data_IF_161975344503
#
_entry.id   IF_161975344503
#
_cell.length_a   1.000
_cell.length_b   1.000
_cell.length_c   1.000
_cell.angle_alpha   90.00
_cell.angle_beta   90.00
_cell.angle_gamma   90.00
#
_symmetry.space_group_name_H-M   'P 1'
#
loop_
_entity.id
_entity.type
_entity.pdbx_description
1 polymer ?
#
# COMPACT_ATOMS: atom_id res chain seq x y z
N UNK A 1 18.41 7.90 -7.60
CA UNK A 1 18.30 7.99 -6.45
C UNK A 1 18.78 7.00 -4.99
N UNK A 2 19.05 7.52 -4.16
CA UNK A 2 19.78 6.74 -3.26
C UNK A 2 18.87 6.24 -1.86
N UNK A 3 19.09 5.48 -1.05
CA UNK A 3 18.25 5.33 0.40
C UNK A 3 17.91 6.58 1.28
N UNK A 4 19.28 7.14 1.04
CA UNK A 4 19.31 8.91 1.87
C UNK A 4 17.74 9.43 0.86
N UNK A 5 18.41 9.79 -0.31
CA UNK A 5 17.09 10.43 -1.02
C UNK A 5 15.44 10.03 -1.10
N UNK A 6 15.58 8.76 -0.40
CA UNK A 6 13.99 8.18 -0.26
C UNK A 6 13.62 8.97 1.15
N UNK A 7 14.70 8.94 2.30
CA UNK A 7 14.08 9.27 3.13
C UNK A 7 14.67 10.90 3.72
N UNK A 8 14.95 11.46 2.56
CA UNK A 8 14.74 12.80 2.54
C UNK A 8 13.45 13.28 1.75
N UNK A 9 12.42 12.19 1.47
CA UNK A 9 10.88 12.44 0.79
C UNK A 9 9.89 11.91 2.40
N UNK A 10 10.56 10.89 2.63
CA UNK A 10 9.41 10.48 4.05
C UNK A 10 10.80 10.09 5.51
N UNK A 11 10.53 10.53 6.12
CA UNK A 11 11.44 10.39 7.33
C UNK A 11 11.44 9.07 7.81
N UNK A 12 12.07 8.49 8.43
CA UNK A 12 12.63 7.06 8.86
C UNK A 12 11.34 6.54 9.96
N UNK A 13 10.83 7.74 10.74
CA UNK A 13 9.57 7.09 11.87
C UNK A 13 8.54 7.18 10.84
N UNK A 14 7.83 8.14 10.00
CA UNK A 14 6.99 7.94 8.78
C UNK A 14 6.79 6.70 8.19
N UNK A 15 8.16 6.00 7.41
CA UNK A 15 8.38 5.23 6.74
C UNK A 15 7.89 3.53 7.89
N UNK A 16 8.84 4.20 8.75
CA UNK A 16 8.29 3.03 9.64
C UNK A 16 6.49 2.80 10.02
N UNK A 17 5.76 3.76 10.66
CA UNK A 17 4.64 3.69 10.48
C UNK A 17 3.64 3.18 9.22
N UNK A 18 3.97 3.38 8.08
CA UNK A 18 3.55 3.01 6.99
C UNK A 18 3.76 1.40 7.49
N UNK A 19 4.72 0.92 7.00
CA UNK A 19 5.72 -0.27 7.17
C UNK A 19 4.29 -1.12 8.29
N UNK A 20 4.43 -0.86 9.16
CA UNK A 20 3.37 -1.19 10.72
C UNK A 20 2.18 -1.48 10.39
N UNK A 21 1.32 -0.29 9.52
CA UNK A 21 0.20 0.03 9.17
C UNK A 21 -0.24 -0.83 8.25
N UNK A 22 0.78 -1.40 6.82
CA UNK A 22 0.51 -2.43 6.01
C UNK A 22 0.73 -3.53 6.59
N UNK A 23 1.48 -4.25 7.69
CA UNK A 23 1.48 -5.10 8.19
C UNK A 23 0.29 -5.70 8.54
N UNK A 24 -0.14 -4.64 9.33
CA UNK A 24 -1.48 -4.84 10.62
C UNK A 24 -2.96 -5.27 9.56
N UNK A 25 -3.01 -4.39 8.52
CA UNK A 25 -4.23 -4.51 7.53
C UNK A 25 -4.32 -4.98 6.56
N UNK A 26 -2.88 -5.89 6.12
CA UNK A 26 -3.30 -6.39 4.55
C UNK A 26 -2.24 -7.83 4.28
N UNK A 27 -1.93 -8.64 4.19
CA UNK A 27 -0.77 -9.30 3.65
C UNK A 27 -0.58 -8.49 2.01
N UNK A 28 0.79 -8.95 1.97
CA UNK A 28 1.39 -8.33 0.77
C UNK A 28 0.57 -8.90 -0.47
N UNK A 29 0.46 -10.25 -0.75
CA UNK A 29 -0.16 -10.45 -1.79
C UNK A 29 -2.10 -10.11 -2.22
N UNK A 30 -2.57 -9.35 -1.01
CA UNK A 30 -3.73 -9.08 -0.89
C UNK A 30 -3.64 -7.08 -1.10
N UNK A 31 -2.77 -6.63 -1.83
CA UNK A 31 -2.37 -5.21 -1.91
C UNK A 31 -2.53 -5.37 -3.74
N UNK A 32 -3.18 -4.28 -4.09
CA UNK A 32 -3.20 -4.11 -5.49
C UNK A 32 -2.78 -2.93 -5.80
N UNK A 33 -2.53 -2.82 -7.01
CA UNK A 33 -1.71 -1.39 -7.45
C UNK A 33 -2.95 -0.98 -8.37
N UNK A 34 -3.24 0.07 -8.65
CA UNK A 34 -4.00 0.60 -9.79
C UNK A 34 -3.26 1.49 -10.63
N UNK A 35 -3.91 2.19 -12.14
CA UNK A 35 -2.90 2.87 -12.92
C UNK A 35 -4.26 2.88 -14.06
N UNK A 36 -4.80 4.42 -13.90
CA UNK A 36 -5.58 4.99 -15.22
C UNK A 36 -6.67 4.25 -15.14
N UNK A 37 -7.20 4.07 -13.63
CA UNK A 37 -8.21 3.80 -13.52
C UNK A 37 -8.72 4.86 -11.99
N UNK A 38 -10.31 5.21 -11.87
CA UNK A 38 -10.49 5.86 -10.82
C UNK A 38 -10.48 4.97 -9.45
N UNK A 39 -10.23 5.85 -8.44
CA UNK A 39 -10.03 5.25 -7.19
C UNK A 39 -11.22 4.79 -6.31
N UNK A 40 -12.77 5.08 -6.55
CA UNK A 40 -13.59 4.41 -6.82
C UNK A 40 -13.48 3.02 -7.39
N UNK A 41 -13.39 3.41 -8.57
CA UNK A 41 -13.77 1.67 -9.28
C UNK A 41 -12.64 0.46 -8.68
N UNK A 42 -11.29 1.48 -8.59
CA UNK A 42 -10.31 0.54 -7.75
C UNK A 42 -10.57 0.04 -6.34
N UNK A 43 -10.93 0.64 -5.56
CA UNK A 43 -11.30 0.56 -4.38
C UNK A 43 -12.40 -0.56 -4.42
N UNK A 44 -13.93 -0.09 -4.99
CA UNK A 44 -14.65 -1.15 -4.86
C UNK A 44 -14.11 -2.57 -5.85
N UNK A 45 -13.66 -2.96 -6.58
CA UNK A 45 -13.31 -4.20 -7.31
C UNK A 45 -12.21 -4.56 -5.86
N UNK A 46 -11.50 -4.13 -5.65
CA UNK A 46 -10.61 -4.50 -4.18
C UNK A 46 -11.53 -5.13 -3.36
N UNK A 47 -12.52 -4.11 -3.16
CA UNK A 47 -12.82 -4.68 -1.59
C UNK A 47 -14.17 -6.01 -1.91
N UNK A 48 -15.01 -6.26 -2.99
CA UNK A 48 -14.97 -7.34 -3.04
C UNK A 48 -14.53 -8.51 -3.23
N UNK A 49 -13.38 -8.59 -3.54
CA UNK A 49 -12.23 -9.64 -3.84
C UNK A 49 -11.33 -9.97 -2.52
N UNK A 50 -11.48 -9.14 -1.47
CA UNK A 50 -10.86 -9.02 -0.06
C UNK A 50 -9.42 -8.18 -0.37
N UNK A 51 -9.15 -7.67 -1.47
CA UNK A 51 -7.93 -6.94 -1.35
C UNK A 51 -8.38 -5.13 -0.94
N UNK A 52 -6.95 -4.99 -0.92
CA UNK A 52 -6.53 -3.41 -0.59
C UNK A 52 -5.73 -2.21 -1.90
N UNK A 53 -6.37 -1.26 -1.96
CA UNK A 53 -5.50 -0.43 -2.67
C UNK A 53 -4.43 0.25 -1.63
N UNK A 54 -3.77 1.20 -2.47
CA UNK A 54 -2.98 2.64 -1.63
C UNK A 54 -4.00 3.58 -0.61
N UNK A 55 -4.69 3.78 -1.35
CA UNK A 55 -5.56 4.71 -0.25
C UNK A 55 -6.52 3.96 0.59
N UNK A 56 -6.66 2.48 0.41
CA UNK A 56 -7.62 1.88 1.38
C UNK A 56 -6.91 1.36 2.39
N UNK A 57 -5.80 1.05 2.54
CA UNK A 57 -4.73 0.66 3.31
C UNK A 57 -4.06 1.71 3.98
N UNK A 58 -3.71 2.67 3.75
CA UNK A 58 -3.37 3.87 4.47
C UNK A 58 -3.91 4.93 4.60
N UNK A 59 -5.15 4.96 4.60
CA UNK A 59 -6.31 6.31 4.63
C UNK A 59 -6.29 7.02 5.33
N UNK A 60 -6.14 6.63 6.87
CA UNK A 60 -5.74 6.76 8.05
C UNK A 60 -4.94 7.84 8.15
N UNK A 61 -3.90 7.83 7.36
CA UNK A 61 -2.56 8.46 6.77
C UNK A 61 -2.40 9.28 5.93
N UNK A 62 -3.17 9.05 4.66
CA UNK A 62 -3.35 9.94 4.06
C UNK A 62 -4.59 11.33 3.55
N UNK A 63 -5.54 11.16 4.90
CA UNK A 63 -6.65 12.30 5.07
C UNK A 63 -5.90 13.83 5.00
N UNK A 64 -5.69 14.31 3.93
CA UNK A 64 -4.68 15.44 4.39
C UNK A 64 -5.43 16.54 5.12
N UNK A 65 -6.88 16.23 5.16
CA UNK A 65 -7.20 17.86 5.96
C UNK A 65 -8.29 16.90 7.43
N UNK A 66 -7.67 15.55 7.96
CA UNK A 66 -7.79 14.84 9.22
C UNK A 66 -6.63 15.79 9.72
N UNK A 67 -7.03 16.11 10.77
CA UNK A 67 -5.88 16.87 12.18
C UNK A 67 -4.80 15.59 12.66
N UNK A 68 -5.20 14.23 12.52
CA UNK A 68 -4.92 13.06 12.75
C UNK A 68 -4.17 12.39 11.33
N UNK A 69 -4.44 12.92 10.33
CA UNK A 69 -3.42 12.50 9.41
C UNK A 69 -1.95 13.41 9.61
N UNK A 70 -0.91 12.90 8.63
CA UNK A 70 0.23 13.38 8.46
C UNK A 70 0.26 14.71 7.46
N UNK A 71 -0.86 14.67 6.31
CA UNK A 71 -0.86 15.99 5.46
C UNK A 71 -1.12 17.12 5.98
N UNK A 72 -2.18 17.18 7.13
CA UNK A 72 -2.52 18.12 7.81
C UNK A 72 -1.44 19.35 8.13
N UNK A 73 -0.35 19.22 8.65
CA UNK A 73 0.63 20.01 8.92
C UNK A 73 1.60 20.18 7.26
N UNK A 74 1.09 19.30 6.58
CA UNK A 74 2.38 19.49 5.36
C UNK A 74 2.01 20.53 3.82
N UNK A 75 3.00 21.27 3.97
CA UNK A 75 3.34 22.48 2.39
C UNK A 75 2.79 21.25 1.24
N UNK A 76 2.22 21.66 0.07
CA UNK A 76 2.16 20.73 -0.56
C UNK A 76 2.67 19.61 -1.63
N UNK A 77 4.06 20.30 -1.54
CA UNK A 77 5.73 19.83 -1.79
C UNK A 77 6.47 18.85 -1.36
N UNK A 78 5.61 18.36 0.06
CA UNK A 78 5.86 18.02 1.52
C UNK A 78 5.47 17.07 1.26
N UNK A 79 3.73 17.00 0.87
CA UNK A 79 2.51 15.88 0.52
C UNK A 79 3.01 15.18 -0.14
N UNK A 80 2.90 15.89 -1.63
CA UNK A 80 3.71 15.35 -2.83
C UNK A 80 4.84 14.20 -2.37
N UNK A 81 6.03 14.46 -1.79
CA UNK A 81 6.75 13.49 -1.59
C UNK A 81 6.54 12.66 -0.39
N UNK A 82 5.65 13.40 0.85
CA UNK A 82 5.09 11.93 1.44
C UNK A 82 4.67 10.98 0.63
N UNK A 83 3.59 11.23 -0.30
CA UNK A 83 2.51 10.25 -0.85
C UNK A 83 3.82 9.91 -1.88
N UNK A 84 4.73 9.97 -2.57
CA UNK A 84 6.42 9.31 -3.31
C UNK A 84 6.23 8.31 -2.51
N UNK A 85 6.87 9.13 -1.04
CA UNK A 85 7.47 8.03 -0.54
C UNK A 85 6.66 7.00 0.13
N UNK A 86 5.23 6.85 0.12
CA UNK A 86 3.79 6.20 0.83
C UNK A 86 3.70 4.98 -0.67
N UNK A 87 4.52 5.22 -1.61
CA UNK A 87 3.69 4.71 -2.62
C UNK A 87 5.07 3.73 -2.97
N UNK A 88 6.13 4.20 -2.81
CA UNK A 88 7.51 3.18 -2.68
C UNK A 88 7.59 2.26 -1.72
N UNK A 89 7.19 3.21 -0.45
CA UNK A 89 7.10 1.85 0.69
C UNK A 89 5.65 0.79 0.75
N UNK A 90 4.62 1.36 0.29
CA UNK A 90 3.96 0.30 -0.78
C UNK A 90 3.87 -1.12 -1.32
N UNK A 91 5.02 -0.22 -2.51
CA UNK A 91 5.37 -1.18 -3.46
C UNK A 91 6.46 -1.92 -2.61
N UNK A 92 7.49 -1.09 -2.20
CA UNK A 92 8.42 -1.96 -1.22
C UNK A 92 7.43 -3.48 -0.28
N UNK A 93 6.74 -3.26 0.71
CA UNK A 93 6.01 -4.06 0.61
C UNK A 93 5.32 -5.45 0.20
N UNK A 94 4.62 -4.65 -0.89
CA UNK A 94 3.99 -5.76 -1.80
C UNK A 94 5.52 -6.73 -2.47
N UNK A 95 6.35 -6.27 -2.62
CA UNK A 95 7.64 -6.76 -3.04
C UNK A 95 8.14 -8.25 -2.25
N UNK A 96 7.35 -8.20 -0.72
CA UNK A 96 7.82 -8.66 -0.08
C UNK A 96 6.43 -10.54 -0.11
N UNK A 97 5.54 -10.21 -0.79
CA UNK A 97 5.34 -11.23 -1.20
C UNK A 97 5.79 -12.46 -2.14
N UNK A 98 4.78 -12.95 -3.02
CA UNK A 98 4.33 -13.01 -4.63
C UNK A 98 4.32 -13.13 -5.48
N UNK A 99 2.96 -11.79 -5.23
CA UNK A 99 2.28 -11.88 -6.83
C UNK A 99 1.89 -10.54 -5.97
N UNK A 100 1.22 -9.63 -7.14
CA UNK A 100 0.56 -8.58 -7.01
C UNK A 100 -0.49 -8.22 -8.53
N UNK A 101 -1.78 -7.67 -8.47
CA UNK A 101 -2.77 -7.37 -9.54
C UNK A 101 -2.48 -5.90 -9.28
N UNK A 102 -2.82 -5.59 -10.51
CA UNK A 102 -2.53 -4.07 -11.27
C UNK A 102 -3.74 -4.08 -11.62
N UNK A 103 -4.60 -2.54 -11.20
CA UNK A 103 -5.90 -2.77 -12.07
C UNK A 103 -5.27 -1.72 -13.33
N UNK A 104 -5.94 -1.80 -14.42
CA UNK A 104 -5.64 -1.10 -15.29
C UNK A 104 -6.48 -0.92 -16.71
N UNK A 105 -6.76 -0.05 -17.68
CA UNK A 105 -7.38 0.59 -18.28
C UNK A 105 -7.66 -1.09 -19.52
N UNK A 106 -8.37 -1.44 -19.83
CA UNK A 106 -8.21 -2.74 -20.90
C UNK A 106 -7.32 -2.45 -22.45
N UNK A 107 -7.01 -3.80 -22.36
CA UNK A 107 -6.00 -3.62 -23.74
C UNK A 107 -7.09 -3.09 -25.14
N UNK A 108 -6.53 -2.14 -26.02
CA UNK A 108 -4.71 -2.26 -26.20
C UNK A 108 -3.96 -1.33 -25.54
N UNK A 109 -4.47 -0.23 -24.57
CA UNK A 109 -3.80 0.89 -24.25
C UNK A 109 -3.46 0.55 -22.49
N UNK A 110 -3.51 -0.23 -21.90
CA UNK A 110 -3.46 -0.48 -20.71
C UNK A 110 -2.65 0.33 -19.81
N UNK A 111 -1.58 0.99 -20.14
CA UNK A 111 -0.70 1.74 -19.22
C UNK A 111 -0.67 2.96 -20.09
N UNK A 112 0.03 4.07 -18.99
CA UNK A 112 0.36 5.25 -19.89
C UNK A 112 1.83 5.17 -19.61
N UNK A 113 3.14 5.80 -20.94
CA UNK A 113 4.00 5.90 -20.21
C UNK A 113 4.68 6.51 -18.97
N UNK A 114 4.06 7.57 -18.51
CA UNK A 114 4.45 8.98 -17.62
C UNK A 114 3.13 8.11 -16.08
N UNK A 115 2.57 6.92 -16.49
CA UNK A 115 1.80 6.96 -15.25
C UNK A 115 2.81 6.62 -13.80
N UNK A 116 2.30 6.77 -12.76
CA UNK A 116 2.92 6.95 -11.54
C UNK A 116 3.17 5.37 -11.27
N UNK A 117 2.69 4.40 -11.65
CA UNK A 117 2.71 3.00 -12.22
C UNK A 117 4.41 2.49 -12.72
N UNK A 118 4.28 3.19 -13.96
CA UNK A 118 5.36 3.25 -14.50
C UNK A 118 6.73 3.95 -14.10
N UNK A 119 6.42 5.37 -13.68
CA UNK A 119 7.32 6.01 -13.17
C UNK A 119 8.42 5.38 -11.70
N UNK A 120 6.99 5.14 -10.86
CA UNK A 120 7.85 4.74 -9.76
C UNK A 120 7.66 3.63 -8.95
N UNK A 121 6.06 2.57 -9.61
CA UNK A 121 6.08 1.29 -9.10
C UNK A 121 6.54 -0.40 -9.59
N UNK A 122 6.16 0.08 -10.53
CA UNK A 122 7.09 -1.31 -11.19
C UNK A 122 8.26 -1.61 -11.91
N UNK A 123 9.01 -0.04 -11.73
CA UNK A 123 10.73 -0.36 -11.72
C UNK A 123 11.65 -1.10 -10.55
N UNK A 124 10.63 -0.67 -8.99
CA UNK A 124 10.75 -1.19 -8.33
C UNK A 124 10.00 -2.64 -7.55
N UNK A 125 9.54 -3.07 -8.29
CA UNK A 125 8.67 -4.46 -7.88
C UNK A 125 9.83 -5.33 -9.19
N UNK A 126 10.34 -4.91 -10.50
CA UNK A 126 10.71 -5.92 -11.47
C UNK A 126 12.26 -5.76 -11.00
N UNK A 127 12.93 -4.69 -10.61
CA UNK A 127 14.20 -4.73 -9.93
C UNK A 127 14.50 -5.34 -8.68
N UNK A 128 13.39 -5.14 -7.54
CA UNK A 128 13.79 -6.06 -6.48
C UNK A 128 13.11 -7.33 -6.36
N UNK A 129 12.30 -8.17 -7.35
CA UNK A 129 11.63 -9.26 -7.18
C UNK A 129 12.60 -10.11 -8.09
N UNK A 130 12.66 -11.57 -8.15
CA UNK A 130 13.08 -12.67 -8.67
C UNK A 130 11.96 -12.91 -10.14
N UNK A 131 12.35 -12.88 -11.33
CA UNK A 131 11.22 -13.57 -12.18
C UNK A 131 10.50 -15.00 -11.99
N UNK A 132 11.25 -15.78 -11.43
CA UNK A 132 10.77 -17.26 -11.06
C UNK A 132 9.95 -17.31 -9.82
N UNK A 133 9.86 -15.98 -8.84
CA UNK A 133 9.04 -15.62 -7.49
C UNK A 133 8.26 -14.78 -7.29
N UNK A 134 7.98 -14.12 -8.35
CA UNK A 134 7.25 -13.21 -8.17
C UNK A 134 6.23 -13.01 -9.63
N UNK A 135 4.99 -12.43 -9.37
CA UNK A 135 4.36 -11.97 -10.87
C UNK A 135 3.39 -10.91 -10.73
N UNK A 136 3.56 -10.02 -11.34
CA UNK A 136 2.41 -8.93 -11.74
C UNK A 136 1.37 -9.46 -12.31
N UNK A 137 -0.15 -9.38 -12.39
CA UNK A 137 -0.97 -9.93 -12.93
C UNK A 137 -1.47 -8.66 -13.36
N UNK A 138 -2.58 -8.27 -14.42
CA UNK A 138 -3.48 -7.59 -14.64
C UNK A 138 -4.64 -7.87 -14.72
N UNK A 139 -5.77 -6.54 -14.22
CA UNK A 139 -7.12 -6.75 -14.15
C UNK A 139 -7.52 -5.63 -15.01
N UNK A 140 -9.13 -5.88 -15.58
CA UNK A 140 -9.61 -5.00 -16.27
C UNK A 140 -10.99 -4.83 -15.64
N UNK A 141 -11.05 -4.02 -14.67
CA UNK A 141 -12.12 -3.77 -13.77
C UNK A 141 -13.89 -3.05 -14.29
N UNK A 142 -13.38 -2.19 -15.45
CA UNK A 142 -13.61 -0.96 -16.36
C UNK A 142 -14.66 -2.20 -17.72
N UNK A 143 -14.45 -3.70 -17.57
CA UNK A 143 -15.07 -4.32 -18.91
C UNK A 143 -15.96 -5.51 -17.86
N UNK A 144 -17.12 -5.07 -17.60
CA UNK A 144 -18.04 -5.96 -16.56
C UNK A 144 -17.74 -7.70 -17.16
N UNK A 145 -17.86 -7.99 -18.24
CA UNK A 145 -17.84 -9.07 -18.94
C UNK A 145 -16.13 -10.00 -18.45
N UNK A 146 -15.61 -9.00 -18.25
CA UNK A 146 -13.88 -9.36 -17.71
C UNK A 146 -13.95 -8.54 -16.37
N UNK A 147 -13.94 -8.32 -15.48
CA UNK A 147 -13.53 -8.19 -14.48
C UNK A 147 -12.95 -8.72 -13.48
N UNK A 148 -13.15 -10.31 -13.59
CA UNK A 148 -12.54 -10.76 -12.97
C UNK A 148 -11.36 -11.74 -13.55
N UNK A 149 -11.51 -11.65 -15.00
CA UNK A 149 -10.07 -12.29 -15.70
C UNK A 149 -9.29 -11.08 -15.51
N UNK A 150 -7.99 -12.26 -15.24
CA UNK A 150 -6.84 -11.87 -14.88
C UNK A 150 -5.56 -12.44 -15.41
N UNK A 151 -4.70 -11.29 -16.10
CA UNK A 151 -3.55 -12.49 -17.05
C UNK A 151 -2.07 -11.65 -16.58
N UNK A 152 -1.24 -12.71 -16.67
CA UNK A 152 0.40 -12.54 -16.50
C UNK A 152 0.69 -10.89 -16.74
N UNK A 153 1.12 -10.60 -16.68
CA UNK A 153 2.21 -9.09 -17.21
C UNK A 153 3.22 -9.21 -17.35
N UNK A 154 3.77 -9.50 -16.11
CA UNK A 154 4.95 -10.03 -15.73
C UNK A 154 5.66 -11.23 -15.08
N UNK A 155 6.41 -12.19 -15.27
CA UNK A 155 7.56 -12.26 -16.42
C UNK A 155 7.44 -12.19 -17.52
N UNK A 156 6.13 -12.65 -18.31
CA UNK A 156 5.46 -12.88 -19.59
C UNK A 156 4.34 -11.97 -19.76
N UNK A 157 3.92 -11.74 -20.90
CA UNK A 157 2.80 -10.90 -20.79
C UNK A 157 1.88 -11.40 -21.75
N UNK A 158 0.99 -12.53 -21.03
CA UNK A 158 0.17 -13.29 -21.88
C UNK A 158 -1.20 -11.87 -22.44
N UNK A 159 -1.08 -10.92 -22.53
CA UNK A 159 -2.07 -9.98 -23.36
C UNK A 159 -2.90 -10.56 -24.37
N UNK A 160 -2.43 -11.55 -25.26
CA UNK A 160 -2.59 -12.38 -26.42
C UNK A 160 -4.34 -13.38 -25.56
N UNK A 161 -3.61 -13.89 -24.64
CA UNK A 161 -5.02 -14.24 -24.08
C UNK A 161 -7.05 -13.98 -23.79
N UNK A 162 -6.00 -12.69 -22.99
CA UNK A 162 -7.09 -11.66 -23.25
C UNK A 162 -7.68 -11.09 -24.26
N UNK A 163 -6.93 -11.08 -25.46
CA UNK A 163 -7.15 -10.29 -26.82
C UNK A 163 -8.02 -11.37 -27.41
N UNK A 164 -7.56 -12.58 -27.43
CA UNK A 164 -8.77 -13.97 -27.71
C UNK A 164 -10.10 -13.61 -26.97
N UNK A 165 -9.88 -13.46 -25.99
CA UNK A 165 -11.17 -14.15 -25.05
C UNK A 165 -12.20 -12.78 -25.27
N UNK A 166 -11.60 -11.23 -25.41
CA UNK A 166 -12.18 -10.09 -25.46
C UNK A 166 -11.87 -9.49 -26.84
N UNK A 167 -12.56 -10.21 -28.33
CA UNK A 167 -11.97 -9.58 -29.29
C UNK A 167 -12.57 -8.35 -29.65
N UNK A 168 -13.65 -7.81 -29.35
CA UNK A 168 -14.51 -6.59 -29.87
C UNK A 168 -14.35 -5.73 -28.50
N UNK A 169 -13.27 -5.85 -27.58
CA UNK A 169 -12.59 -4.61 -26.86
C UNK A 169 -11.72 -4.55 -27.18
N UNK A 170 -10.85 -5.00 -27.82
CA UNK A 170 -10.00 -4.32 -28.54
C UNK A 170 -9.87 -3.23 -29.94
N UNK A 171 -11.11 -3.35 -30.23
CA UNK A 171 -11.34 -2.43 -31.39
C UNK A 171 -11.14 -1.12 -30.55
N UNK A 172 -11.92 -0.91 -29.70
CA UNK A 172 -12.53 0.35 -29.38
C UNK A 172 -11.61 1.38 -29.45
N UNK A 173 -10.33 0.94 -29.08
CA UNK A 173 -9.16 2.30 -28.80
C UNK A 173 -8.27 2.24 -30.15
N UNK A 174 -8.67 1.24 -31.35
CA UNK A 174 -8.04 1.96 -32.64
C UNK A 174 -8.34 3.03 -33.24
N UNK A 175 -8.91 3.68 -32.77
CA UNK A 175 -8.97 5.17 -33.27
C UNK A 175 -8.24 6.43 -32.58
N UNK A 176 -6.80 6.87 -32.96
CA UNK A 176 -6.19 7.61 -32.92
C UNK A 176 -5.24 7.58 -31.07
N UNK A 177 -4.18 6.58 -31.43
CA UNK A 177 -3.08 6.49 -29.94
C UNK A 177 -1.94 6.35 -30.98
N UNK A 178 -1.29 7.52 -31.73
CA UNK A 178 0.19 7.05 -32.42
C UNK A 178 0.67 7.06 -30.75
N UNK A 179 1.77 5.88 -30.87
CA UNK A 179 2.62 5.42 -30.59
C UNK A 179 3.53 6.72 -30.14
N UNK A 180 3.52 7.36 -28.72
CA UNK A 180 5.39 7.45 -28.44
C UNK A 180 5.79 6.52 -27.65
N UNK A 181 6.91 6.02 -28.35
CA UNK A 181 7.56 4.92 -28.05
C UNK A 181 8.94 5.40 -27.09
N UNK A 182 8.94 7.17 -27.14
CA UNK A 182 10.16 7.29 -27.20
C UNK A 182 10.21 8.32 -25.53
N UNK A 183 9.44 7.82 -24.46
CA UNK A 183 9.30 8.82 -23.43
C UNK A 183 10.84 7.75 -22.67
N UNK A 184 11.93 8.11 -22.37
CA UNK A 184 13.10 7.75 -21.87
C UNK A 184 12.30 7.40 -20.61
N UNK A 185 12.28 6.07 -19.93
CA UNK A 185 11.85 5.43 -19.05
C UNK A 185 13.17 5.85 -18.40
N UNK A 186 12.68 6.23 -16.76
CA UNK A 186 13.30 6.42 -15.85
C UNK A 186 14.34 5.71 -15.69
N UNK A 187 15.81 6.20 -15.74
CA UNK A 187 16.85 5.19 -16.12
C UNK A 187 17.53 4.51 -14.54
N UNK A 188 16.73 3.86 -13.65
CA UNK A 188 17.40 3.49 -12.75
C UNK A 188 17.74 2.21 -12.77
N UNK A 189 18.80 2.05 -12.53
CA UNK A 189 19.96 0.86 -12.57
C UNK A 189 18.82 -0.36 -11.60
N UNK A 190 18.73 -1.40 -12.45
CA UNK A 190 18.35 -2.75 -11.23
C UNK A 190 18.70 -2.93 -9.90
N UNK A 191 20.19 -3.04 -10.23
CA UNK A 191 21.52 -3.27 -8.60
C UNK A 191 21.26 -2.06 -7.81
N UNK A 192 21.16 -0.67 -8.26
CA UNK A 192 21.08 0.67 -7.35
C UNK A 192 19.68 0.31 -6.73
N UNK A 193 18.21 -0.25 -6.95
CA UNK A 193 17.45 -0.27 -6.51
C UNK A 193 17.48 -1.18 -5.78
N UNK A 194 17.61 -2.59 -6.02
CA UNK A 194 17.63 -3.95 -5.02
C UNK A 194 18.84 -3.32 -4.05
N UNK A 195 20.18 -2.42 -3.68
CA UNK A 195 20.87 -1.82 -3.08
C UNK A 195 20.45 -0.84 -2.21
N UNK A 196 18.99 0.16 -2.50
CA UNK A 196 18.14 0.76 -1.72
C UNK A 196 17.25 0.17 -0.82
N UNK A 197 16.77 -1.35 -1.71
CA UNK A 197 15.81 -2.02 -0.65
C UNK A 197 16.19 -2.31 0.44
N UNK A 198 17.01 -2.67 0.04
CA UNK A 198 18.04 -3.59 1.57
C UNK A 198 18.37 -2.54 2.41
N UNK A 199 19.11 -1.95 2.41
CA UNK A 199 19.38 -0.14 2.86
C UNK A 199 17.84 0.14 3.68
N UNK A 200 16.59 0.38 3.03
CA UNK A 200 15.58 0.86 3.72
C UNK A 200 14.86 -0.37 4.29
N UNK A 201 14.69 -1.57 3.84
CA UNK A 201 14.47 -2.53 5.06
C UNK A 201 15.50 -2.58 6.21
N UNK A 202 16.67 -2.72 6.41
CA UNK A 202 17.67 -2.70 7.41
C UNK A 202 17.59 -1.52 8.19
N UNK A 203 17.31 -0.17 7.61
CA UNK A 203 17.29 1.08 9.13
C UNK A 203 15.72 0.82 9.37
N UNK A 204 14.35 0.30 8.53
CA UNK A 204 13.04 0.29 9.33
C UNK A 204 13.51 -0.87 10.73
N UNK A 205 14.18 -2.04 10.29
CA UNK A 205 14.10 -2.81 11.43
C UNK A 205 14.86 -2.58 12.23
N UNK A 206 16.26 -1.81 12.43
CA UNK A 206 16.85 -1.26 13.28
C UNK A 206 16.29 0.25 14.34
N UNK A 207 14.98 1.06 13.30
CA UNK A 207 14.26 2.08 14.07
C UNK A 207 13.57 0.80 14.97
N UNK A 208 12.60 -0.61 14.65
CA UNK A 208 11.29 -1.11 15.28
C UNK A 208 11.69 -2.09 16.10
N UNK A 209 13.22 -2.23 16.22
CA UNK A 209 13.60 -2.88 17.25
C UNK A 209 14.58 -2.21 18.04
N UNK A 210 14.33 -0.65 18.27
CA UNK A 210 15.09 0.34 19.05
C UNK A 210 16.80 -0.11 18.55
N UNK A 211 17.33 -0.89 17.95
CA UNK A 211 19.05 -1.48 17.91
C UNK A 211 19.42 -0.08 17.45
N UNK A 212 18.90 1.02 16.51
CA UNK A 212 19.14 2.40 16.20
C UNK A 212 20.28 2.70 17.81
N UNK A 213 19.93 2.94 18.70
CA UNK A 213 20.29 3.61 19.73
C UNK A 213 21.87 2.98 20.28
N UNK A 214 22.14 1.78 19.84
CA UNK A 214 23.18 0.87 20.47
C UNK A 214 24.40 1.67 18.86
N UNK A 215 23.97 2.12 18.01
CA UNK A 215 25.00 2.44 17.00
C UNK A 215 25.80 3.68 16.54
N UNK A 216 24.70 4.33 17.25
CA UNK A 216 25.68 5.78 17.47
C UNK A 216 26.30 5.97 18.47
N UNK A 217 27.79 4.78 18.38
CA UNK A 217 28.88 5.02 19.18
C UNK A 217 30.03 5.56 18.16
N UNK A 218 30.29 6.78 18.20
CA UNK A 218 31.15 7.67 18.20
C UNK A 218 30.85 8.95 17.04
N UNK A 219 30.26 10.23 17.94
CA UNK A 219 30.82 11.51 17.79
C UNK A 219 30.07 12.27 18.82
N UNK A 220 30.79 12.97 19.88
CA UNK A 220 30.23 14.23 21.01
C UNK A 220 29.15 14.24 21.45
N UNK A 221 28.90 14.27 22.66
CA UNK A 221 28.21 14.67 23.80
C UNK A 221 27.59 15.41 23.60
N UNK A 222 26.19 16.34 24.01
CA UNK A 222 25.36 16.96 24.35
C UNK A 222 24.27 16.19 25.46
N UNK A 223 23.97 16.51 26.52
CA UNK A 223 23.26 16.47 27.76
C UNK A 223 22.05 16.15 26.99
N UNK A 224 21.22 15.40 27.43
CA UNK A 224 20.30 15.11 27.86
C UNK A 224 19.35 14.92 29.42
N UNK A 225 18.56 15.62 29.70
CA UNK A 225 17.61 15.35 31.15
C UNK A 225 17.15 13.80 31.32
N UNK A 226 16.82 13.53 32.06
CA UNK A 226 16.12 12.02 32.23
C UNK A 226 15.27 12.23 32.87
N UNK A 227 14.36 11.44 31.81
CA UNK A 227 13.04 10.65 31.71
C UNK A 227 12.85 9.77 32.17
N UNK A 228 12.22 9.26 33.18
CA UNK A 228 12.61 8.01 34.69
C UNK A 228 11.62 6.47 33.70
N UNK A 229 13.18 5.68 33.68
CA UNK A 229 12.37 4.27 33.33
C UNK A 229 11.36 3.69 34.50
N UNK A 230 10.10 3.80 34.19
CA UNK A 230 9.28 2.93 35.15
C UNK A 230 9.22 1.55 34.26
N UNK A 231 9.38 0.22 34.71
CA UNK A 231 9.36 -1.08 34.82
C UNK A 231 8.12 -1.15 34.48
N UNK A 232 7.35 -2.17 33.03
CA UNK A 232 6.45 -2.66 32.79
C UNK A 232 6.50 -4.31 32.41
N UNK A 233 6.78 -5.01 33.74
CA UNK A 233 6.78 -6.50 33.68
C UNK A 233 6.57 -6.56 35.19
N UNK A 234 5.54 -7.66 34.84
CA UNK A 234 4.23 -7.81 36.39
C UNK A 234 3.30 -6.71 36.29
N UNK A 235 1.70 -7.36 35.69
CA UNK A 235 0.49 -7.71 35.76
C UNK A 235 -0.45 -8.18 34.55
N UNK A 236 -0.61 -9.36 33.64
CA UNK A 236 -1.65 -9.90 33.69
C UNK A 236 -2.28 -11.42 34.04
N UNK A 237 -1.99 -11.72 35.27
CA UNK A 237 -3.01 -12.70 36.03
C UNK A 237 -3.92 -11.89 37.21
N UNK A 238 -4.39 -10.54 37.04
CA UNK A 238 -5.57 -10.99 37.61
C UNK A 238 -6.46 -9.21 37.27
N UNK A 239 -7.07 -9.55 35.77
CA UNK A 239 -8.18 -9.52 35.24
C UNK A 239 -9.49 -10.51 34.75
N UNK A 240 -9.12 -11.38 35.68
CA UNK A 240 -10.37 -12.36 35.25
C UNK A 240 -11.43 -12.17 36.97
N UNK A 241 -12.42 -11.24 36.78
CA UNK A 241 -13.42 -11.58 38.00
C UNK A 241 -14.19 -10.07 38.07
N UNK A 242 -15.66 -10.29 37.98
CA UNK A 242 -16.22 -9.93 38.60
C UNK A 242 -17.03 -8.16 37.66
N UNK A 243 -18.07 -8.58 37.52
CA UNK A 243 -19.61 -7.58 37.76
C UNK A 243 -19.73 -6.30 36.65
N UNK A 244 -19.54 -6.07 35.89
CA UNK A 244 -19.76 -5.57 34.97
C UNK A 244 -20.39 -5.41 33.46
N UNK A 245 -20.57 -6.94 33.17
CA UNK A 245 -21.34 -7.11 31.71
C UNK A 245 -22.84 -7.82 32.04
N UNK A 246 -23.45 -8.05 32.88
CA UNK A 246 -24.56 -8.80 33.21
C UNK A 246 -25.78 -7.45 33.52
N UNK A 247 -25.31 -6.18 33.32
CA UNK A 247 -26.34 -5.22 34.09
C UNK A 247 -26.71 -4.39 32.61
N UNK A 248 -25.56 -4.43 31.75
CA UNK A 248 -25.54 -4.05 30.32
C UNK A 248 -26.84 -5.04 28.95
N UNK A 249 -26.91 -6.15 28.79
CA UNK A 249 -27.66 -7.26 28.76
C UNK A 249 -29.11 -7.40 28.68
N UNK A 250 -29.20 -6.55 30.07
CA UNK A 250 -30.89 -6.71 30.75
C UNK A 250 -31.56 -5.80 30.16
N UNK A 251 -30.84 -4.51 29.53
CA UNK A 251 -31.80 -3.27 29.22
C UNK A 251 -31.66 -3.69 27.80
N UNK A 252 -31.61 -3.79 27.22
CA UNK A 252 -31.22 -3.91 25.94
C UNK A 252 -32.80 -4.74 25.59
N UNK A 253 -32.75 -5.96 26.01
CA UNK A 253 -33.41 -6.91 26.18
C UNK A 253 -35.29 -6.86 26.29
N UNK A 254 -35.20 -5.52 27.22
CA UNK A 254 -36.60 -4.75 27.58
C UNK A 254 -36.81 -3.72 26.27
N UNK A 255 -36.32 -3.25 25.76
CA UNK A 255 -36.55 -2.34 24.51
C UNK A 255 -37.32 -3.19 23.19
N UNK A 256 -36.32 -4.19 22.60
CA UNK A 256 -37.19 -4.85 22.08
C UNK A 256 -38.34 -4.99 22.12
N UNK A 257 -38.96 -5.95 22.98
CA UNK A 257 -39.94 -6.43 23.55
C UNK A 257 -41.56 -5.34 23.62
N UNK A 258 -41.15 -4.02 23.99
CA UNK A 258 -42.17 -2.64 23.40
C UNK A 258 -42.46 -2.01 22.23
N UNK A 259 -41.75 -2.35 21.41
CA UNK A 259 -42.39 -1.93 19.78
C UNK A 259 -43.70 -3.37 19.25
N UNK A 260 -43.33 -4.21 19.78
CA UNK A 260 -44.06 -5.03 18.89
C UNK A 260 -46.09 -5.32 19.47
N UNK A 261 -46.08 -4.25 20.30
CA UNK A 261 -47.85 -4.06 20.94
C UNK A 261 -47.99 -2.63 20.45
N UNK A 262 -48.16 -2.00 19.58
CA UNK A 262 -48.62 -0.79 18.73
C UNK A 262 -48.38 -0.91 17.09
N UNK A 263 -49.26 -2.24 17.14
CA UNK A 263 -50.22 -1.88 15.62
C UNK A 263 -51.52 -2.83 15.96
N UNK A 264 -52.52 -1.73 16.58
CA UNK A 264 -53.88 -1.75 16.14
C UNK A 264 -54.45 -0.37 15.91
#
# INVERSE_FOLDING_TARGET
MDADSLFSFIPIHEAAEIWARLHHVCGPNNLVLSSEIGAFSANCWAEERGHKTFETALSPLLERLNPRSKGYCKTPDQWINYQNGASIMFTLYISTGTETVVLTRPPPVRLRARSSYKELEECWITACCEKDKFKIFFAHPLVNAAQDYIYEYWPEDHINAWMTMYPERGKLQNLNVLWESTAEQPTYRPNDLRQMRDTILKKLYLHTTGASLYWNGSSNAFETPAFGRRKLHENWEQAAGSGDRERKLREETNFVHRRSTLKM
#
